data_IF_871959418091
#
_entry.id   IF_871959418091
#
_cell.length_a   1.000
_cell.length_b   1.000
_cell.length_c   1.000
_cell.angle_alpha   90.00
_cell.angle_beta   90.00
_cell.angle_gamma   90.00
#
_symmetry.space_group_name_H-M   'P 1'
#
loop_
_entity.id
_entity.type
_entity.pdbx_description
1 polymer ?
#
# COMPACT_ATOMS: atom_id res chain seq x y z
N UNK A 1 -57.46 -26.91 -35.25
CA UNK A 1 -56.00 -26.97 -34.86
C UNK A 1 -54.92 -25.80 -34.55
N UNK A 2 -55.33 -25.35 -33.38
CA UNK A 2 -54.47 -24.23 -33.07
C UNK A 2 -53.25 -24.38 -32.84
N UNK A 3 -51.89 -23.82 -33.27
CA UNK A 3 -50.79 -24.24 -32.96
C UNK A 3 -50.26 -22.90 -32.30
N UNK A 4 -49.98 -23.27 -30.65
CA UNK A 4 -49.24 -22.81 -29.77
C UNK A 4 -47.38 -22.39 -30.18
N UNK A 5 -47.48 -21.12 -30.46
CA UNK A 5 -46.10 -20.64 -30.64
C UNK A 5 -45.00 -20.66 -29.02
N UNK A 6 -44.37 -21.50 -28.94
CA UNK A 6 -43.78 -20.80 -27.45
C UNK A 6 -42.86 -20.04 -28.03
N UNK A 7 -42.81 -18.59 -26.71
CA UNK A 7 -41.93 -17.60 -26.89
C UNK A 7 -40.83 -18.35 -26.28
N UNK A 8 -39.54 -18.26 -26.60
CA UNK A 8 -38.38 -18.26 -25.77
C UNK A 8 -38.36 -17.02 -25.10
N UNK A 9 -38.27 -16.88 -23.70
CA UNK A 9 -37.38 -16.36 -23.19
C UNK A 9 -36.33 -15.95 -23.32
N UNK A 10 -35.11 -15.07 -23.84
CA UNK A 10 -33.93 -14.81 -23.61
C UNK A 10 -33.50 -13.94 -22.25
N UNK A 11 -33.49 -14.89 -21.48
CA UNK A 11 -32.78 -14.50 -19.97
C UNK A 11 -31.63 -13.28 -20.77
N UNK A 12 -31.80 -12.25 -20.84
CA UNK A 12 -30.55 -11.32 -21.00
C UNK A 12 -29.50 -11.17 -19.70
N UNK A 13 -28.70 -12.07 -19.56
CA UNK A 13 -27.60 -11.89 -19.10
C UNK A 13 -26.84 -10.60 -19.61
N UNK A 14 -26.66 -9.86 -18.87
CA UNK A 14 -26.09 -8.77 -19.45
C UNK A 14 -24.62 -9.12 -18.70
N UNK A 15 -23.90 -9.60 -19.72
CA UNK A 15 -22.45 -9.75 -19.90
C UNK A 15 -21.81 -8.00 -19.99
N UNK A 16 -21.74 -7.01 -18.68
CA UNK A 16 -20.75 -5.94 -18.68
C UNK A 16 -19.65 -6.47 -18.96
N UNK A 17 -19.04 -6.10 -19.75
CA UNK A 17 -17.68 -6.23 -20.07
C UNK A 17 -16.99 -5.29 -18.72
N UNK A 18 -17.32 -5.60 -17.64
CA UNK A 18 -16.65 -4.98 -16.39
C UNK A 18 -15.41 -5.57 -15.84
N UNK A 19 -14.08 -5.01 -17.02
CA UNK A 19 -13.03 -5.27 -16.54
C UNK A 19 -12.61 -4.84 -15.13
N UNK A 20 -11.81 -5.70 -14.52
CA UNK A 20 -11.94 -6.15 -12.75
C UNK A 20 -10.42 -5.69 -12.79
N UNK A 21 -10.80 -4.26 -12.22
CA UNK A 21 -9.74 -3.08 -11.73
C UNK A 21 -9.19 -3.82 -10.26
N UNK A 22 -7.79 -4.02 -10.38
CA UNK A 22 -6.89 -4.02 -9.32
C UNK A 22 -5.81 -3.36 -9.17
N UNK A 23 -5.91 -2.06 -8.18
CA UNK A 23 -5.04 -1.15 -7.87
C UNK A 23 -4.09 -1.63 -7.02
N UNK A 24 -2.59 -1.69 -6.63
CA UNK A 24 -1.72 -2.10 -5.32
C UNK A 24 -0.92 -1.09 -5.65
N UNK A 25 -0.83 -0.55 -4.46
CA UNK A 25 -0.35 0.59 -3.85
C UNK A 25 0.36 0.43 -2.80
N UNK A 26 2.23 0.75 -2.94
CA UNK A 26 3.32 0.78 -2.07
C UNK A 26 3.64 2.56 -1.44
N UNK A 27 3.18 2.65 -0.52
CA UNK A 27 3.48 4.14 0.33
C UNK A 27 4.19 3.66 1.21
N UNK A 28 5.68 4.87 0.95
CA UNK A 28 6.69 4.84 1.56
C UNK A 28 7.42 6.24 2.01
N UNK A 29 8.24 6.10 3.19
CA UNK A 29 8.44 7.59 3.59
C UNK A 29 10.16 7.78 2.57
N UNK A 30 10.83 6.59 2.23
CA UNK A 30 12.13 7.49 1.59
C UNK A 30 12.50 6.00 0.77
N UNK A 31 12.66 6.01 -0.14
CA UNK A 31 14.03 4.74 -1.07
C UNK A 31 15.07 5.34 -1.33
N UNK A 32 15.63 6.18 -0.77
CA UNK A 32 17.02 6.59 -1.32
C UNK A 32 18.16 6.06 -0.15
N UNK A 33 17.68 5.85 1.01
CA UNK A 33 18.44 5.94 2.58
C UNK A 33 17.70 4.36 3.50
N UNK A 34 16.40 4.79 3.33
CA UNK A 34 15.87 4.01 4.27
C UNK A 34 15.74 2.24 3.98
N UNK A 35 16.59 1.36 4.68
CA UNK A 35 16.87 -0.01 4.04
C UNK A 35 15.38 -1.01 3.91
N UNK A 36 14.62 -0.41 4.74
CA UNK A 36 13.31 -1.38 5.42
C UNK A 36 12.27 -0.72 4.02
N UNK A 37 12.34 0.13 3.83
CA UNK A 37 11.92 0.78 2.88
C UNK A 37 12.39 0.21 1.05
N UNK A 38 13.45 0.56 1.40
CA UNK A 38 14.53 -0.27 -0.38
C UNK A 38 13.69 -1.46 -0.26
N UNK A 39 14.23 -2.19 1.10
CA UNK A 39 14.13 -3.82 1.10
C UNK A 39 12.52 -4.22 0.27
N UNK A 40 12.09 -3.50 1.32
CA UNK A 40 10.27 -4.00 1.15
C UNK A 40 9.79 -3.83 -0.34
N UNK A 41 10.62 -2.46 -1.20
CA UNK A 41 10.14 -2.32 -1.90
C UNK A 41 10.73 -3.13 -3.61
N UNK A 42 11.66 -3.73 -3.28
CA UNK A 42 12.23 -4.98 -4.07
C UNK A 42 11.34 -6.36 -4.36
N UNK A 43 11.32 -6.41 -2.88
CA UNK A 43 10.53 -7.74 -2.53
C UNK A 43 9.60 -7.95 -3.40
N UNK A 44 8.60 -6.61 -3.25
CA UNK A 44 7.10 -6.21 -4.01
C UNK A 44 7.26 -6.21 -5.50
N UNK A 45 8.59 -5.75 -6.13
CA UNK A 45 8.95 -5.26 -7.59
C UNK A 45 8.79 -6.92 -8.10
N UNK A 46 9.39 -8.19 -7.22
CA UNK A 46 9.53 -9.17 -7.56
C UNK A 46 7.88 -9.88 -7.76
N UNK A 47 7.40 -10.21 -6.69
CA UNK A 47 6.08 -10.34 -6.57
C UNK A 47 5.32 -10.08 -7.63
N UNK A 48 5.12 -8.77 -8.20
CA UNK A 48 4.37 -8.06 -8.56
C UNK A 48 4.72 -8.24 -10.22
N UNK A 49 5.81 -8.70 -10.53
CA UNK A 49 6.35 -9.42 -11.62
C UNK A 49 5.96 -10.52 -11.89
N UNK A 50 6.01 -11.66 -11.17
CA UNK A 50 5.04 -12.91 -11.56
C UNK A 50 3.74 -12.90 -11.25
N UNK A 51 3.08 -11.71 -10.27
CA UNK A 51 1.47 -11.93 -9.97
C UNK A 51 0.47 -10.93 -11.07
N UNK A 52 1.77 -10.02 -11.64
CA UNK A 52 0.70 -9.36 -12.57
C UNK A 52 0.89 -9.88 -13.89
N UNK A 53 1.09 -10.53 -14.55
CA UNK A 53 0.52 -11.54 -15.99
C UNK A 53 -0.41 -12.57 -14.97
N UNK A 54 -0.27 -13.10 -13.90
CA UNK A 54 -1.18 -14.07 -13.41
C UNK A 54 -2.78 -13.56 -13.31
N UNK A 55 -2.82 -12.65 -12.40
CA UNK A 55 -3.87 -11.95 -12.49
C UNK A 55 -4.63 -11.47 -13.87
N UNK A 56 -3.35 -11.01 -14.75
CA UNK A 56 -4.33 -10.51 -16.12
C UNK A 56 -4.94 -11.96 -16.99
N UNK A 57 -4.33 -13.29 -16.59
CA UNK A 57 -4.78 -14.17 -17.44
C UNK A 57 -6.42 -14.23 -16.72
N UNK A 58 -6.06 -14.12 -14.83
CA UNK A 58 -7.40 -14.01 -14.46
C UNK A 58 -8.60 -13.17 -14.43
N UNK A 59 -8.44 -12.08 -15.89
CA UNK A 59 -9.23 -11.38 -16.26
C UNK A 59 -9.33 -9.84 -15.34
N UNK A 60 -8.15 -9.94 -14.49
CA UNK A 60 -8.05 -8.44 -14.13
C UNK A 60 -7.34 -7.80 -14.93
N UNK A 61 -7.41 -6.70 -14.65
CA UNK A 61 -6.45 -5.26 -15.11
C UNK A 61 -6.09 -4.45 -13.79
N UNK A 62 -4.10 -5.35 -13.77
CA UNK A 62 -3.57 -4.59 -12.73
C UNK A 62 -2.89 -3.28 -13.03
N UNK A 63 -2.80 -2.25 -11.90
CA UNK A 63 -2.41 -1.28 -11.93
C UNK A 63 -1.42 -1.23 -10.54
N UNK A 64 0.05 -1.00 -10.61
CA UNK A 64 0.74 -0.81 -9.74
C UNK A 64 1.51 0.58 -9.48
N UNK A 65 1.33 0.74 -8.44
CA UNK A 65 1.60 2.23 -8.14
C UNK A 65 2.68 2.43 -6.75
N UNK A 66 3.72 3.05 -6.76
CA UNK A 66 5.09 3.61 -5.83
C UNK A 66 4.70 5.09 -5.58
N UNK A 67 4.29 5.29 -4.31
CA UNK A 67 3.83 6.80 -4.01
C UNK A 67 5.04 7.27 -2.63
N UNK A 68 5.61 7.77 -2.78
CA UNK A 68 6.58 8.54 -1.38
C UNK A 68 5.93 9.43 -0.83
N UNK A 69 5.79 9.37 0.28
CA UNK A 69 4.86 10.63 1.40
C UNK A 69 6.10 11.40 1.32
N UNK A 70 6.27 12.58 0.93
CA UNK A 70 7.05 13.59 1.13
C UNK A 70 6.18 14.55 2.06
N UNK A 71 5.36 14.77 2.27
CA UNK A 71 4.93 15.96 3.20
C UNK A 71 3.73 15.22 3.49
N UNK A 72 3.60 15.78 5.15
CA UNK A 72 2.10 15.66 5.97
C UNK A 72 1.02 15.55 4.99
N UNK A 73 0.83 16.78 4.05
CA UNK A 73 -0.55 16.52 3.33
C UNK A 73 -0.95 15.37 2.51
N UNK A 74 0.08 14.64 1.89
CA UNK A 74 0.50 13.17 1.36
C UNK A 74 0.34 12.40 2.20
N UNK A 75 0.83 11.70 3.21
CA UNK A 75 0.27 10.92 4.19
C UNK A 75 -1.08 11.37 5.24
N UNK A 76 -1.71 12.55 5.18
CA UNK A 76 -3.30 12.66 5.51
C UNK A 76 -3.52 12.33 4.05
N UNK A 77 -3.72 12.99 3.27
CA UNK A 77 -4.28 12.29 1.60
C UNK A 77 -4.69 10.95 1.82
N UNK A 78 -3.74 10.17 1.50
CA UNK A 78 -3.58 8.76 1.66
C UNK A 78 -3.70 7.91 2.80
N UNK A 79 -3.67 8.70 4.04
CA UNK A 79 -4.54 8.17 5.41
C UNK A 79 -3.49 6.94 5.80
N UNK A 80 -2.04 7.54 5.92
CA UNK A 80 -0.26 6.72 5.66
C UNK A 80 -1.00 6.52 7.49
N UNK A 81 -0.89 5.19 8.26
CA UNK A 81 -1.00 4.58 9.35
C UNK A 81 0.60 4.32 10.10
N UNK A 82 1.28 4.00 8.76
CA UNK A 82 2.94 3.32 9.20
C UNK A 82 3.61 3.29 7.85
N UNK A 83 4.89 3.25 7.72
CA UNK A 83 5.75 2.92 6.17
C UNK A 83 6.92 1.69 6.73
N UNK A 84 7.06 0.57 5.79
CA UNK A 84 5.97 0.96 4.04
C UNK A 84 5.08 0.27 4.74
N UNK A 85 3.53 0.32 3.49
CA UNK A 85 2.06 0.56 3.09
C UNK A 85 1.98 -0.43 2.20
N UNK A 86 1.76 -1.44 2.29
CA UNK A 86 1.04 -1.95 0.62
C UNK A 86 -0.49 -2.58 0.99
N UNK A 87 -0.99 -1.96 -0.17
CA UNK A 87 -2.43 -1.60 -0.46
C UNK A 87 -2.95 -2.37 -1.39
N UNK A 88 -4.33 -2.64 -1.62
CA UNK A 88 -4.94 -3.48 -2.33
C UNK A 88 -6.28 -2.62 -2.96
N UNK A 89 -6.56 -2.57 -3.78
CA UNK A 89 -8.16 -1.72 -4.15
C UNK A 89 -7.97 -0.48 -2.55
N UNK A 90 -7.25 0.29 -1.89
CA UNK A 90 -7.47 0.68 -0.73
C UNK A 90 -6.95 0.41 0.48
N UNK A 91 -7.07 -1.12 0.57
CA UNK A 91 -6.81 -1.74 1.68
C UNK A 91 -5.56 -2.41 1.95
N UNK A 92 -4.87 -2.34 3.57
CA UNK A 92 -3.80 -2.91 3.53
C UNK A 92 -3.45 -4.38 3.73
N UNK A 93 -2.68 -4.77 3.13
CA UNK A 93 -2.37 -6.40 3.20
C UNK A 93 -2.04 -6.85 4.50
N UNK A 94 -2.43 -6.13 5.65
CA UNK A 94 -2.07 -6.34 6.67
C UNK A 94 -2.67 -6.16 7.29
N UNK A 95 -3.76 -6.97 8.65
CA UNK A 95 -4.57 -7.14 9.31
C UNK A 95 -4.28 -5.97 10.62
N UNK A 96 -3.15 -5.74 11.10
CA UNK A 96 -2.49 -4.95 12.10
C UNK A 96 -1.05 -4.45 12.12
N UNK A 97 -0.63 -3.29 12.61
CA UNK A 97 0.35 -2.26 12.05
C UNK A 97 1.12 -2.64 14.08
N UNK A 98 2.26 -3.11 13.34
CA UNK A 98 3.09 -3.18 14.49
C UNK A 98 4.48 -2.57 14.17
N UNK A 99 5.11 -1.89 14.68
CA UNK A 99 6.28 -1.24 14.78
C UNK A 99 7.38 -1.09 15.39
N UNK A 100 8.48 -0.88 15.17
CA UNK A 100 9.72 -1.02 15.78
C UNK A 100 10.44 -0.02 15.14
N UNK A 101 11.71 0.71 15.70
CA UNK A 101 12.26 1.54 15.56
C UNK A 101 13.30 1.49 14.10
N UNK A 102 13.50 2.64 13.50
CA UNK A 102 13.66 2.30 12.19
C UNK A 102 15.33 3.53 12.26
N UNK A 103 16.16 3.02 12.25
CA UNK A 103 17.31 3.95 12.30
C UNK A 103 17.48 4.62 11.30
N UNK A 104 17.40 4.20 10.31
CA UNK A 104 17.59 5.24 8.81
C UNK A 104 16.49 6.18 8.77
N UNK A 105 15.34 6.27 9.37
CA UNK A 105 14.16 7.17 9.11
C UNK A 105 14.59 8.14 10.24
N UNK A 106 14.90 8.00 11.69
CA UNK A 106 15.77 8.21 12.56
C UNK A 106 16.76 9.26 12.54
N UNK A 107 17.43 8.98 11.21
CA UNK A 107 18.80 9.18 10.90
C UNK A 107 18.13 10.40 9.97
N UNK A 108 17.41 10.28 8.98
CA UNK A 108 16.98 11.13 7.97
C UNK A 108 16.01 12.05 9.02
N UNK A 109 15.21 11.95 9.92
CA UNK A 109 14.39 13.18 10.53
C UNK A 109 15.27 13.96 11.86
N UNK A 110 16.13 13.13 12.30
CA UNK A 110 16.69 13.58 13.23
C UNK A 110 16.10 13.80 14.43
N UNK A 111 14.98 12.69 14.09
CA UNK A 111 14.06 12.22 15.36
C UNK A 111 13.90 10.56 16.26
N UNK A 112 13.30 10.27 16.87
CA UNK A 112 13.11 8.85 16.84
C UNK A 112 11.85 8.49 16.10
N UNK A 113 12.25 7.76 14.96
CA UNK A 113 10.98 6.65 14.34
C UNK A 113 10.64 5.58 14.28
N UNK A 114 9.81 5.49 14.55
CA UNK A 114 9.38 3.93 14.43
C UNK A 114 8.43 3.63 12.62
N UNK A 115 9.03 2.63 12.20
CA UNK A 115 8.75 2.03 10.89
C UNK A 115 7.54 0.58 11.25
N UNK A 116 7.05 0.22 10.82
CA UNK A 116 6.34 -0.92 10.41
C UNK A 116 7.48 -2.13 10.11
N UNK A 117 6.85 -3.35 11.13
CA UNK A 117 7.67 -4.29 10.84
C UNK A 117 6.03 -5.15 10.17
N UNK A 118 6.84 -6.94 9.54
CA UNK A 118 5.72 -7.22 9.11
C UNK A 118 5.33 -8.87 10.42
N UNK A 119 4.42 -9.32 10.10
CA UNK A 119 4.10 -10.71 10.94
C UNK A 119 3.74 -11.41 10.28
N UNK A 120 4.33 -12.61 10.23
CA UNK A 120 3.72 -13.71 8.95
C UNK A 120 4.47 -15.03 9.63
N UNK A 121 3.58 -15.87 9.51
CA UNK A 121 4.23 -17.21 10.27
C UNK A 121 4.70 -17.44 12.04
N UNK A 122 3.94 -16.41 12.48
CA UNK A 122 4.42 -16.47 13.72
C UNK A 122 5.94 -15.64 13.99
N UNK A 123 6.52 -15.31 13.26
CA UNK A 123 7.78 -14.36 12.53
C UNK A 123 7.57 -12.93 12.70
N UNK A 124 8.20 -11.75 12.58
CA UNK A 124 8.37 -10.72 13.05
C UNK A 124 9.67 -10.45 11.66
N UNK A 125 9.56 -9.65 10.62
CA UNK A 125 10.01 -9.13 9.83
C UNK A 125 10.09 -7.59 9.35
N UNK A 126 11.53 -7.24 9.31
CA UNK A 126 11.37 -6.08 8.55
C UNK A 126 11.51 -5.88 7.14
N UNK A 127 11.77 -6.75 6.70
CA UNK A 127 11.35 -6.57 4.83
C UNK A 127 10.66 -7.79 4.97
N UNK A 128 8.96 -7.65 4.66
CA UNK A 128 8.19 -8.84 4.14
C UNK A 128 8.45 -9.84 3.47
N UNK A 129 8.67 -11.48 3.50
CA UNK A 129 8.84 -12.56 2.64
C UNK A 129 7.53 -12.28 1.42
N UNK A 130 8.34 -13.11 0.42
CA UNK A 130 7.84 -13.14 -1.20
C UNK A 130 6.23 -13.39 -0.91
N UNK A 131 6.11 -14.60 0.31
CA UNK A 131 4.84 -15.62 0.08
C UNK A 131 3.90 -14.56 1.06
N UNK A 132 4.25 -14.06 2.12
CA UNK A 132 3.42 -12.98 2.83
C UNK A 132 2.34 -12.06 1.43
N UNK A 133 3.97 -11.31 0.79
CA UNK A 133 2.82 -10.44 -0.24
C UNK A 133 2.20 -10.69 -1.43
N UNK A 134 2.40 -12.20 -1.66
CA UNK A 134 2.01 -13.01 -2.30
C UNK A 134 0.54 -13.49 -2.10
N UNK A 135 0.47 -13.70 -0.91
CA UNK A 135 -0.90 -14.18 -0.36
C UNK A 135 -1.86 -13.43 0.19
N UNK A 136 -1.24 -11.88 0.86
CA UNK A 136 -1.69 -10.51 1.40
C UNK A 136 -2.70 -10.15 -0.28
N UNK A 137 -1.58 -9.83 -1.16
CA UNK A 137 -1.55 -9.47 -2.22
C UNK A 137 -3.42 -10.38 -3.10
N UNK A 138 -2.94 -11.05 -2.85
CA UNK A 138 -3.91 -12.42 -3.76
C UNK A 138 -5.32 -12.82 -3.04
N UNK A 139 -5.35 -12.90 -1.44
CA UNK A 139 -6.30 -12.64 -0.91
C UNK A 139 -6.66 -11.68 -1.15
N UNK A 140 -6.82 -10.26 -0.98
CA UNK A 140 -7.54 -9.37 -1.06
C UNK A 140 -8.04 -8.89 -2.77
N UNK A 141 -7.55 -9.33 -3.86
CA UNK A 141 -7.99 -9.19 -4.95
C UNK A 141 -9.51 -10.30 -5.15
N UNK A 142 -9.25 -11.67 -4.75
CA UNK A 142 -10.12 -12.73 -4.99
C UNK A 142 -11.18 -12.38 -3.46
N UNK A 143 -10.65 -11.80 -2.92
CA UNK A 143 -11.94 -11.50 -1.55
C UNK A 143 -13.07 -10.81 -1.90
N UNK A 144 -14.22 -11.07 -2.26
CA UNK A 144 -15.47 -10.60 -2.73
C UNK A 144 -15.84 -9.40 -2.26
N UNK A 145 -15.14 -8.36 -2.44
CA UNK A 145 -15.14 -6.92 -1.99
C UNK A 145 -16.75 -6.12 -2.00
N UNK A 146 -17.22 -6.42 -1.05
CA UNK A 146 -18.54 -5.53 -0.75
C UNK A 146 -18.83 -4.55 0.92
N UNK A 147 -17.36 -4.69 1.04
CA UNK A 147 -16.88 -4.33 2.28
C UNK A 147 -16.41 -2.30 1.83
N UNK A 148 -17.36 -1.36 1.85
CA UNK A 148 -16.83 -0.27 1.19
C UNK A 148 -16.25 -0.19 3.27
N UNK A 149 -14.59 0.24 2.69
CA UNK A 149 -14.01 0.97 4.25
C UNK A 149 -14.72 2.53 4.08
N UNK A 150 -15.03 2.84 5.17
CA UNK A 150 -15.72 3.63 6.33
C UNK A 150 -14.76 3.93 6.28
N UNK A 151 -13.69 5.10 6.21
CA UNK A 151 -12.75 5.45 7.34
C UNK A 151 -13.31 5.83 8.76
N UNK A 152 -13.03 5.24 10.04
CA UNK A 152 -13.33 6.35 11.01
C UNK A 152 -12.26 7.54 10.84
N UNK A 153 -12.44 8.50 11.48
CA UNK A 153 -12.03 9.65 11.49
C UNK A 153 -10.35 9.56 11.59
N UNK A 154 -9.85 9.63 10.20
CA UNK A 154 -8.19 9.35 10.54
C UNK A 154 -7.92 10.55 11.54
N UNK A 155 -6.57 10.14 11.96
CA UNK A 155 -5.94 11.14 12.90
C UNK A 155 -4.13 10.73 12.26
N UNK A 156 -3.34 11.97 12.13
CA UNK A 156 -1.53 11.32 11.27
C UNK A 156 -1.05 11.00 12.90
N UNK A 157 -0.75 10.03 12.64
CA UNK A 157 -0.08 8.92 13.63
C UNK A 157 1.47 9.82 14.47
N UNK A 158 1.52 10.14 15.81
CA UNK A 158 2.13 10.87 16.19
C UNK A 158 3.59 10.70 15.36
N UNK A 159 4.41 9.39 15.27
CA UNK A 159 5.32 8.65 14.57
C UNK A 159 5.50 9.06 13.53
N UNK A 160 4.74 9.38 12.68
CA UNK A 160 4.91 10.37 11.57
C UNK A 160 4.82 11.83 11.05
N UNK A 161 4.17 12.82 12.31
CA UNK A 161 4.01 13.73 12.70
C UNK A 161 5.56 14.47 13.10
N UNK A 162 6.14 13.63 13.96
CA UNK A 162 7.83 13.52 14.29
C UNK A 162 9.22 13.25 13.29
N UNK A 163 8.54 12.32 12.66
CA UNK A 163 9.49 12.09 10.92
C UNK A 163 9.04 13.31 10.18
N UNK A 164 8.15 13.91 10.02
CA UNK A 164 8.13 15.08 8.44
C UNK A 164 8.35 16.46 9.70
N UNK A 165 8.27 16.72 10.85
CA UNK A 165 8.79 17.67 11.16
C UNK A 165 10.30 17.80 11.40
N UNK A 166 10.73 16.64 12.19
CA UNK A 166 11.89 16.63 11.89
C UNK A 166 12.81 16.53 10.23
N UNK A 167 12.37 16.00 9.47
CA UNK A 167 12.55 16.35 8.14
C UNK A 167 12.55 17.84 8.03
N UNK A 168 11.44 18.45 8.10
CA UNK A 168 11.64 19.94 7.85
C UNK A 168 12.55 20.79 8.51
N UNK A 169 12.94 20.64 9.38
CA UNK A 169 13.83 21.84 10.83
C UNK A 169 15.55 21.13 9.86
N UNK A 170 15.81 19.84 9.34
CA UNK A 170 17.39 19.39 8.90
C UNK A 170 17.23 19.99 7.57
N UNK A 171 16.25 20.31 6.62
CA UNK A 171 16.05 21.02 5.10
C UNK A 171 16.49 22.69 5.59
N UNK A 172 15.62 23.30 6.66
CA UNK A 172 15.81 24.33 6.91
C UNK A 172 17.22 24.84 7.69
N UNK A 173 18.06 24.49 7.80
CA UNK A 173 19.51 25.46 7.95
C UNK A 173 19.89 25.54 6.64
N UNK A 174 18.77 26.99 6.28
CA UNK A 174 19.58 28.02 5.48
C UNK A 174 20.78 28.44 6.25
N UNK A 175 21.86 28.50 6.11
CA UNK A 175 22.83 29.01 6.33
C UNK A 175 23.04 31.02 6.14
N UNK A 176 21.77 32.06 6.12
CA UNK A 176 22.21 32.95 6.29
C UNK A 176 23.58 33.72 7.23
N UNK A 177 24.29 33.49 6.38
CA UNK A 177 25.24 34.65 6.09
C UNK A 177 26.12 34.98 7.52
N UNK A 178 27.44 34.56 7.91
CA UNK A 178 28.53 34.50 8.54
C UNK A 178 29.17 33.62 8.94
N UNK A 179 29.90 32.69 8.51
CA UNK A 179 31.30 32.37 9.03
C UNK A 179 32.45 32.68 8.63
N UNK A 180 32.91 33.40 9.19
CA UNK A 180 34.11 34.09 9.02
C UNK A 180 35.42 33.11 9.16
#
# INVERSE_FOLDING_TARGET
MMAKTLGKSCCSCGCGDGKKMVLVEYLYLDLQTCERCIGTDSVLDEVMLVLTPALKLAGFTVEYKKIEMKTVDMAIKHQLVSSPTIRVNGQDICKSVVENNCGCCSNISNTDVECRVFEYSGKTYEIPPKEMLAEGILQLVFSQYNAGYSPDEYELPENLKNFFDGKKTKSGCHCEGNCC
#
